data_IF_908074122181
#
_entry.id   IF_908074122181
#
_cell.length_a   1.000
_cell.length_b   1.000
_cell.length_c   1.000
_cell.angle_alpha   90.00
_cell.angle_beta   90.00
_cell.angle_gamma   90.00
#
_symmetry.space_group_name_H-M   'P 1'
#
loop_
_entity.id
_entity.type
_entity.pdbx_description
1 polymer ?
#
# COMPACT_ATOMS: atom_id res chain seq x y z
N UNK A 1 -14.81 -1.58 3.72
CA UNK A 1 -15.33 -1.85 5.05
C UNK A 1 -14.92 -1.99 6.31
N UNK A 2 -15.20 -2.07 7.09
CA UNK A 2 -14.71 -1.86 8.56
C UNK A 2 -13.07 -2.46 9.00
N UNK A 3 -13.11 -3.91 7.96
CA UNK A 3 -12.46 -4.66 7.97
C UNK A 3 -11.09 -4.99 6.84
N UNK A 4 -11.21 -3.75 6.23
CA UNK A 4 -10.22 -3.26 5.14
C UNK A 4 -9.17 -2.77 5.65
N UNK A 5 -7.80 -3.11 5.11
CA UNK A 5 -6.51 -2.78 5.63
C UNK A 5 -6.41 -3.41 7.15
N UNK A 6 -7.11 -4.20 7.61
CA UNK A 6 -6.56 -4.65 9.02
C UNK A 6 -6.15 -6.59 8.78
N UNK A 7 -5.38 -6.54 10.12
CA UNK A 7 -5.17 -7.88 10.00
C UNK A 7 -6.26 -9.08 9.96
N UNK A 8 -7.39 -8.58 11.66
CA UNK A 8 -8.84 -9.43 11.25
C UNK A 8 -9.22 -9.35 9.64
N UNK A 9 -9.50 -8.51 8.42
CA UNK A 9 -9.82 -8.74 7.71
C UNK A 9 -8.93 -9.16 6.73
N UNK A 10 -7.52 -8.93 7.00
CA UNK A 10 -6.67 -9.54 5.79
C UNK A 10 -6.21 -11.42 6.21
N UNK A 11 -6.98 -11.94 7.64
CA UNK A 11 -7.24 -13.21 7.98
C UNK A 11 -8.46 -13.99 7.62
N UNK A 12 -9.53 -13.44 7.60
CA UNK A 12 -10.92 -13.60 6.80
C UNK A 12 -10.90 -13.68 5.48
N UNK A 13 -9.92 -13.12 4.86
CA UNK A 13 -9.86 -13.07 3.39
C UNK A 13 -8.92 -14.12 3.10
N UNK A 14 -7.97 -14.63 3.54
CA UNK A 14 -7.42 -15.69 3.76
C UNK A 14 -7.53 -16.85 3.87
N UNK A 15 -8.49 -17.04 4.87
CA UNK A 15 -9.21 -18.08 5.12
C UNK A 15 -10.60 -18.55 4.29
N UNK A 16 -11.02 -17.47 3.44
CA UNK A 16 -12.51 -17.51 2.52
C UNK A 16 -11.53 -17.39 0.95
N UNK A 17 -10.13 -18.16 0.72
CA UNK A 17 -9.85 -17.54 -0.46
C UNK A 17 -10.11 -18.30 -1.75
N UNK A 18 -11.01 -17.73 -2.75
CA UNK A 18 -10.86 -18.84 -3.69
C UNK A 18 -10.09 -18.64 -4.55
N UNK A 19 -9.23 -19.27 -4.69
CA UNK A 19 -8.15 -19.19 -5.59
C UNK A 19 -7.85 -19.55 -6.84
N UNK A 20 -9.41 -19.90 -7.95
CA UNK A 20 -9.77 -19.52 -8.87
C UNK A 20 -9.89 -17.88 -9.54
N UNK A 21 -10.07 -17.03 -7.98
CA UNK A 21 -10.57 -15.74 -8.72
C UNK A 21 -9.22 -14.64 -7.93
N UNK A 22 -8.86 -15.28 -7.21
CA UNK A 22 -7.85 -14.78 -6.79
C UNK A 22 -6.61 -14.09 -7.15
N UNK A 23 -6.21 -12.82 -7.21
CA UNK A 23 -5.29 -12.19 -7.92
C UNK A 23 -4.01 -12.21 -7.33
N UNK A 24 -4.17 -11.13 -6.14
CA UNK A 24 -3.08 -10.53 -5.50
C UNK A 24 -3.42 -10.04 -4.21
N UNK A 25 -2.60 -9.69 -3.38
CA UNK A 25 -2.83 -8.83 -2.44
C UNK A 25 -2.48 -7.56 -2.64
N UNK A 26 -3.28 -6.49 -1.78
CA UNK A 26 -2.71 -5.06 -1.55
C UNK A 26 -3.45 -4.11 -0.80
N UNK A 27 -2.05 -3.62 -0.02
CA UNK A 27 -2.39 -2.49 0.96
C UNK A 27 -1.86 -1.90 1.16
N UNK A 28 -2.15 -0.38 1.91
CA UNK A 28 -1.78 0.84 1.48
C UNK A 28 -1.07 1.26 2.87
N UNK A 29 0.22 1.53 2.81
CA UNK A 29 1.22 1.89 3.48
C UNK A 29 1.08 4.05 4.12
N UNK A 30 1.44 3.96 4.53
CA UNK A 30 1.98 5.08 5.75
C UNK A 30 2.63 5.78 6.73
N UNK A 31 3.52 6.99 6.76
CA UNK A 31 4.20 6.63 7.65
C UNK A 31 3.52 7.94 9.35
N UNK A 32 3.76 7.89 10.27
CA UNK A 32 2.99 8.24 11.33
C UNK A 32 4.48 9.55 11.54
N UNK A 33 4.03 10.46 12.34
CA UNK A 33 5.03 11.56 12.90
C UNK A 33 6.33 11.67 13.29
N UNK A 34 5.89 10.34 14.05
CA UNK A 34 7.36 9.13 14.81
C UNK A 34 7.94 8.47 14.23
N UNK A 35 7.82 8.48 12.84
CA UNK A 35 8.79 7.56 11.97
C UNK A 35 7.61 6.02 11.57
N UNK A 36 6.95 5.32 12.19
CA UNK A 36 6.35 4.40 12.06
C UNK A 36 5.59 3.74 11.15
N UNK A 37 5.51 3.17 10.40
CA UNK A 37 5.03 2.75 8.76
C UNK A 37 4.01 1.83 9.16
N UNK A 38 2.29 1.81 9.05
CA UNK A 38 1.54 1.31 9.57
C UNK A 38 0.57 1.16 7.95
N UNK A 39 -0.36 0.60 8.49
CA UNK A 39 -1.61 0.32 7.12
C UNK A 39 -2.55 0.79 7.31
N UNK A 40 -2.94 1.82 6.91
CA UNK A 40 -4.23 2.50 6.56
C UNK A 40 -4.96 3.61 5.02
N UNK A 41 -5.39 3.39 4.63
CA UNK A 41 -6.19 3.72 3.45
C UNK A 41 -5.87 5.45 3.08
N UNK A 42 -7.02 5.52 4.56
CA UNK A 42 -7.18 7.35 4.12
C UNK A 42 -6.18 8.49 4.75
N UNK A 43 -6.14 10.10 4.26
CA UNK A 43 -4.66 10.37 4.71
C UNK A 43 -5.71 11.33 6.20
N UNK A 44 -6.98 10.62 6.48
CA UNK A 44 -7.70 11.57 7.44
C UNK A 44 -7.96 10.46 8.76
N UNK A 45 -8.46 11.07 9.67
CA UNK A 45 -9.14 10.02 10.48
C UNK A 45 -9.61 10.53 11.58
N UNK A 46 -10.91 10.70 11.91
CA UNK A 46 -12.07 10.97 12.58
C UNK A 46 -11.28 10.88 13.99
N UNK A 47 -11.16 11.87 15.42
CA UNK A 47 -10.86 11.90 16.41
C UNK A 47 -11.99 13.01 17.00
N UNK A 48 -12.91 12.49 17.96
CA UNK A 48 -14.22 12.23 18.51
C UNK A 48 -15.06 13.69 18.02
N UNK A 49 -15.12 13.63 16.29
CA UNK A 49 -15.83 14.80 15.86
C UNK A 49 -14.98 15.40 14.52
N UNK A 50 -13.60 15.37 15.44
CA UNK A 50 -12.56 16.04 13.93
C UNK A 50 -11.87 15.40 13.65
N UNK A 51 -11.36 15.82 12.35
CA UNK A 51 -10.63 15.14 11.25
C UNK A 51 -9.25 15.57 11.36
N UNK A 52 -8.74 14.12 12.00
CA UNK A 52 -6.74 14.94 12.02
C UNK A 52 -6.06 14.34 10.57
N UNK A 53 -5.26 14.74 10.34
CA UNK A 53 -4.43 14.41 8.97
C UNK A 53 -3.24 13.43 9.65
N UNK A 54 -3.47 11.87 9.57
CA UNK A 54 -2.25 10.92 9.85
C UNK A 54 -1.15 11.65 10.13
N UNK A 55 -0.14 12.10 9.08
CA UNK A 55 0.96 12.70 9.23
C UNK A 55 1.44 13.56 9.89
N UNK A 56 0.05 13.72 10.72
CA UNK A 56 0.71 15.02 11.97
C UNK A 56 0.45 14.05 13.33
N UNK A 57 0.26 12.83 13.70
CA UNK A 57 -0.52 11.83 14.19
C UNK A 57 0.78 10.96 14.78
N UNK A 58 1.70 10.95 16.40
CA UNK A 58 2.08 9.66 16.61
C UNK A 58 1.03 8.33 15.92
N UNK A 59 2.15 7.41 16.34
CA UNK A 59 1.42 6.38 15.89
C UNK A 59 0.40 5.56 16.85
N UNK A 60 0.82 5.98 17.85
CA UNK A 60 -0.30 5.88 19.63
C UNK A 60 -1.34 6.44 19.39
N UNK A 61 -1.76 7.75 19.01
CA UNK A 61 -2.65 8.42 18.60
C UNK A 61 -3.59 8.00 17.65
N UNK A 62 -3.01 7.21 16.72
CA UNK A 62 -3.68 6.83 15.38
C UNK A 62 -4.07 5.20 15.54
N UNK A 63 -3.18 4.68 16.42
CA UNK A 63 -4.22 3.58 17.32
C UNK A 63 -5.25 3.70 18.16
N UNK A 64 -4.96 4.45 19.22
CA UNK A 64 -6.23 5.02 20.30
C UNK A 64 -7.03 5.48 19.38
N UNK A 65 -7.25 6.62 17.86
CA UNK A 65 -8.67 6.58 17.36
C UNK A 65 -8.58 5.63 16.78
N UNK A 66 -8.06 4.82 16.09
CA UNK A 66 -8.51 3.44 15.42
C UNK A 66 -9.64 2.48 16.35
N UNK A 67 -9.55 2.23 17.41
CA UNK A 67 -9.44 1.85 18.73
C UNK A 67 -11.21 2.60 18.84
N UNK A 68 -11.68 3.66 18.81
CA UNK A 68 -12.65 4.81 18.70
C UNK A 68 -13.98 4.57 18.07
N UNK A 69 -13.29 4.41 16.35
CA UNK A 69 -14.07 3.53 15.28
C UNK A 69 -14.05 2.17 15.17
N UNK A 70 -13.68 1.50 16.30
CA UNK A 70 -13.63 0.05 16.09
C UNK A 70 -12.88 -0.77 15.33
N UNK A 71 -11.61 -0.34 14.65
CA UNK A 71 -10.92 -0.30 13.83
C UNK A 71 -9.35 -0.95 14.50
N UNK A 72 -8.58 -1.96 13.95
CA UNK A 72 -7.41 -2.14 15.04
C UNK A 72 -6.49 -1.74 13.53
N UNK A 73 -5.62 -1.01 13.68
CA UNK A 73 -4.75 -0.11 12.77
C UNK A 73 -3.43 -1.00 13.00
N UNK A 74 -2.73 -1.55 12.09
CA UNK A 74 -1.88 -2.26 12.14
C UNK A 74 -0.80 -1.71 11.23
N UNK A 75 0.44 -2.37 12.08
CA UNK A 75 1.73 -1.89 11.44
C UNK A 75 2.07 -2.55 10.31
N UNK A 76 3.11 -1.77 9.56
CA UNK A 76 3.41 -2.39 7.95
C UNK A 76 4.08 -4.11 8.27
N UNK A 77 4.91 -3.88 9.33
CA UNK A 77 5.54 -5.22 9.85
C UNK A 77 4.36 -6.03 10.67
N UNK A 78 3.68 -5.87 10.82
CA UNK A 78 2.39 -7.17 11.15
C UNK A 78 1.75 -7.44 10.19
N UNK A 79 1.29 -6.90 8.91
CA UNK A 79 0.64 -7.20 7.67
C UNK A 79 1.69 -7.95 6.48
N UNK A 80 3.07 -7.70 6.57
CA UNK A 80 4.15 -8.46 6.45
C UNK A 80 4.42 -10.05 6.75
N UNK A 81 4.55 -9.71 8.15
CA UNK A 81 4.37 -10.69 8.75
C UNK A 81 3.32 -12.12 8.63
N UNK A 82 2.46 -11.49 8.51
CA UNK A 82 0.88 -12.56 7.84
C UNK A 82 0.81 -13.11 6.25
N UNK A 83 2.05 -12.20 5.29
CA UNK A 83 1.61 -12.69 3.89
C UNK A 83 3.22 -13.04 3.80
N UNK A 84 4.69 -12.93 4.20
CA UNK A 84 5.75 -13.46 3.77
C UNK A 84 6.20 -14.94 3.12
N UNK A 85 5.14 -15.82 3.69
CA UNK A 85 5.27 -17.12 3.61
C UNK A 85 4.26 -17.73 2.38
N UNK A 86 3.54 -16.52 2.02
CA UNK A 86 2.51 -16.72 1.00
C UNK A 86 3.43 -16.30 -0.38
N UNK A 87 2.53 -17.61 -1.11
CA UNK A 87 3.00 -17.36 -2.61
C UNK A 87 2.15 -16.42 -3.57
N UNK A 88 1.68 -15.81 -3.04
CA UNK A 88 0.28 -14.67 -3.85
C UNK A 88 1.10 -13.23 -4.54
N UNK A 89 1.09 -13.29 -5.19
CA UNK A 89 1.35 -11.43 -5.13
C UNK A 89 0.81 -10.30 -4.35
N UNK A 90 1.90 -9.34 -3.90
CA UNK A 90 1.91 -8.26 -2.85
C UNK A 90 1.84 -7.65 -3.39
N UNK A 91 1.29 -6.43 -3.66
CA UNK A 91 0.92 -4.77 -3.79
C UNK A 91 1.29 -4.20 -2.21
N UNK A 92 2.52 -3.43 -2.36
CA UNK A 92 2.83 -2.69 -0.96
C UNK A 92 2.22 -1.06 -1.57
N UNK A 93 1.26 0.17 -1.79
CA UNK A 93 1.05 0.73 -2.14
C UNK A 93 1.42 1.91 -1.23
N UNK A 94 2.18 2.17 -1.78
CA UNK A 94 2.58 3.65 -1.04
C UNK A 94 1.84 5.01 -1.06
N UNK A 95 1.18 6.02 -0.11
CA UNK A 95 0.33 6.62 0.37
C UNK A 95 1.33 7.94 0.57
N UNK A 96 1.78 7.39 1.71
CA UNK A 96 2.83 8.40 2.34
C UNK A 96 3.84 8.46 3.17
N UNK A 97 5.26 9.05 2.30
CA UNK A 97 6.07 8.44 3.08
C UNK A 97 7.13 9.56 3.22
N UNK A 98 7.88 9.85 4.56
CA UNK A 98 8.43 11.02 4.33
C UNK A 98 10.22 11.02 4.85
N UNK A 99 10.39 9.97 5.74
CA UNK A 99 11.79 9.94 6.24
C UNK A 99 12.54 8.62 5.40
N UNK A 100 13.75 8.84 5.52
CA UNK A 100 14.91 7.72 4.81
C UNK A 100 14.84 6.57 5.37
N UNK A 101 14.39 6.67 6.54
CA UNK A 101 14.68 5.52 7.86
C UNK A 101 13.17 4.72 7.51
N UNK A 102 12.31 5.31 7.20
CA UNK A 102 10.74 4.68 6.30
C UNK A 102 11.09 3.91 5.25
N UNK A 103 11.99 4.46 4.42
CA UNK A 103 11.64 4.14 3.22
C UNK A 103 13.18 2.74 2.77
N UNK A 104 13.68 3.13 3.82
CA UNK A 104 14.76 1.89 4.03
C UNK A 104 14.23 0.63 4.83
N UNK A 105 13.42 0.96 5.95
CA UNK A 105 12.22 -0.27 6.42
C UNK A 105 11.49 -1.11 5.32
N UNK A 106 10.56 -0.20 4.72
CA UNK A 106 10.17 -0.68 3.76
C UNK A 106 11.04 -1.62 2.66
N UNK A 107 12.07 -0.76 2.13
CA UNK A 107 12.94 -1.51 0.81
C UNK A 107 13.15 -2.97 1.42
N UNK A 108 14.08 -2.74 2.80
CA UNK A 108 14.93 -4.29 2.94
C UNK A 108 14.09 -5.27 3.48
N UNK A 109 12.76 -4.74 4.01
CA UNK A 109 11.93 -5.34 4.59
C UNK A 109 11.11 -6.63 3.74
N UNK A 110 11.10 -5.80 2.29
CA UNK A 110 10.03 -6.89 1.39
C UNK A 110 11.41 -7.27 0.21
N UNK A 111 12.63 -7.38 0.12
CA UNK A 111 13.91 -7.37 -0.43
C UNK A 111 13.81 -8.67 -0.64
N UNK A 112 13.75 -10.04 -1.13
CA UNK A 112 14.19 -10.97 -1.45
C UNK A 112 12.70 -11.60 -1.35
N UNK A 113 11.45 -11.37 -1.18
CA UNK A 113 10.34 -11.51 -0.72
C UNK A 113 9.93 -12.02 -2.52
N UNK A 114 9.47 -12.97 -3.06
CA UNK A 114 9.02 -13.61 -4.70
C UNK A 114 7.75 -12.31 -4.48
N UNK A 115 7.79 -12.04 -5.15
CA UNK A 115 5.99 -11.62 -5.92
C UNK A 115 6.07 -10.43 -5.57
N UNK A 116 6.38 -9.66 -4.13
CA UNK A 116 5.91 -8.36 -3.78
C UNK A 116 6.69 -7.54 -4.83
N UNK A 117 6.16 -6.32 -4.92
CA UNK A 117 5.88 -5.26 -5.49
C UNK A 117 5.40 -3.58 -4.66
N UNK A 118 6.62 -2.48 -5.03
CA UNK A 118 5.62 -1.13 -4.35
C UNK A 118 5.26 -0.98 -5.40
N UNK A 119 3.93 -0.06 -5.20
CA UNK A 119 3.48 0.45 -5.75
C UNK A 119 2.78 2.01 -5.65
N UNK A 120 2.79 2.70 -6.29
CA UNK A 120 2.56 3.86 -6.25
C UNK A 120 1.63 4.93 -7.08
N UNK A 121 0.58 5.60 -6.85
CA UNK A 121 0.30 6.74 -7.77
C UNK A 121 1.52 7.70 -8.47
N UNK A 122 1.63 8.47 -9.74
CA UNK A 122 3.10 9.32 -9.92
C UNK A 122 3.04 10.49 -8.85
N UNK A 123 1.75 11.24 -8.42
CA UNK A 123 1.49 12.27 -7.06
C UNK A 123 2.09 11.49 -5.73
N UNK A 124 1.89 10.34 -5.27
CA UNK A 124 2.03 9.92 -4.23
C UNK A 124 3.34 9.33 -3.87
N UNK A 125 4.06 9.12 -5.33
CA UNK A 125 5.38 8.62 -5.56
C UNK A 125 6.43 9.96 -5.36
N UNK A 126 6.25 11.08 -6.03
CA UNK A 126 6.55 12.10 -6.05
C UNK A 126 6.85 12.99 -4.65
N UNK A 127 5.73 12.92 -3.77
CA UNK A 127 5.33 13.33 -2.73
C UNK A 127 6.36 12.28 -1.89
N UNK A 128 6.53 11.04 -1.81
CA UNK A 128 7.03 10.33 -0.83
C UNK A 128 8.50 9.69 -1.01
N UNK A 129 9.02 10.52 -2.57
CA UNK A 129 10.84 10.18 -2.80
C UNK A 129 11.17 11.91 -3.67
N UNK A 130 11.40 12.54 -2.87
CA UNK A 130 11.82 13.81 -2.83
C UNK A 130 12.76 13.84 -4.52
N UNK A 131 12.62 15.14 -5.09
CA UNK A 131 13.47 15.06 -6.22
C UNK A 131 14.74 15.32 -5.78
N UNK A 132 15.29 15.41 -5.11
CA UNK A 132 16.83 15.87 -4.65
C UNK A 132 17.43 13.98 -4.66
N UNK A 133 16.42 13.22 -3.86
CA UNK A 133 16.66 12.10 -3.49
C UNK A 133 15.76 10.60 -4.54
N UNK A 134 15.54 11.36 -5.33
CA UNK A 134 14.79 10.19 -5.83
C UNK A 134 15.23 9.32 -7.03
N UNK A 135 16.42 9.84 -7.68
CA UNK A 135 17.11 8.41 -8.41
C UNK A 135 17.92 7.78 -7.36
N UNK A 136 18.70 8.03 -6.05
CA UNK A 136 18.70 7.71 -5.08
C UNK A 136 17.87 6.28 -4.92
N UNK A 137 17.01 6.50 -4.75
CA UNK A 137 15.55 5.62 -4.10
C UNK A 137 15.36 4.44 -4.99
N UNK A 138 15.03 5.33 -6.29
CA UNK A 138 14.86 4.05 -7.78
C UNK A 138 16.07 3.41 -7.80
N UNK A 139 17.24 3.69 -7.39
CA UNK A 139 18.96 2.71 -7.77
C UNK A 139 18.48 1.73 -6.41
N UNK A 140 18.31 2.30 -5.10
CA UNK A 140 17.80 1.12 -4.13
C UNK A 140 16.94 0.22 -4.06
N UNK A 141 15.87 0.34 -4.97
CA UNK A 141 14.32 -0.13 -5.22
C UNK A 141 14.63 -1.55 -6.00
N UNK A 142 15.46 -0.90 -7.17
CA UNK A 142 16.08 -1.59 -8.25
C UNK A 142 17.13 -2.50 -7.62
N UNK A 143 18.01 -2.03 -6.69
CA UNK A 143 19.05 -3.36 -6.50
C UNK A 143 18.52 -4.38 -5.25
N UNK A 144 17.67 -3.91 -4.50
CA UNK A 144 16.92 -4.58 -4.14
C UNK A 144 15.62 -6.10 -4.81
N UNK A 145 15.88 -5.68 -6.36
CA UNK A 145 15.02 -6.33 -6.48
C UNK A 145 13.92 -6.15 -6.76
N UNK A 146 13.31 -5.51 -6.46
CA UNK A 146 12.08 -5.22 -6.08
C UNK A 146 11.55 -4.15 -7.26
N UNK A 147 9.87 -4.92 -7.94
CA UNK A 147 9.17 -4.20 -9.19
C UNK A 147 8.61 -2.88 -8.68
N UNK A 148 8.57 -1.71 -9.09
CA UNK A 148 8.22 -0.11 -8.57
C UNK A 148 6.67 -0.36 -10.18
N UNK A 149 5.83 0.16 -9.29
CA UNK A 149 5.03 -0.48 -10.52
C UNK A 149 3.64 1.10 -10.24
N UNK A 150 3.62 1.71 -11.61
CA UNK A 150 2.13 2.78 -11.49
C UNK A 150 0.99 1.98 -11.49
N UNK A 151 0.21 2.47 -10.20
CA UNK A 151 -1.33 2.17 -10.22
C UNK A 151 -1.68 2.13 -11.77
N UNK A 152 -2.14 3.05 -12.26
CA UNK A 152 -2.83 3.27 -13.29
C UNK A 152 -2.18 1.98 -14.07
N UNK A 153 -1.06 1.45 -14.75
CA UNK A 153 -0.35 0.45 -15.27
C UNK A 153 -0.86 -0.83 -14.72
N UNK A 154 -0.73 -0.88 -13.45
CA UNK A 154 -1.12 -2.00 -12.86
C UNK A 154 -2.73 -2.89 -13.55
N UNK A 155 -3.90 -1.62 -12.95
CA UNK A 155 -5.34 -1.80 -13.70
C UNK A 155 -5.02 -2.36 -14.97
N UNK A 156 -4.64 -1.94 -15.86
CA UNK A 156 -4.42 -1.81 -17.13
C UNK A 156 -4.12 -3.68 -17.60
N UNK A 157 -3.19 -3.88 -16.80
CA UNK A 157 -2.80 -5.51 -17.21
C UNK A 157 -3.83 -6.12 -16.62
N UNK A 158 -4.65 -5.83 -15.25
CA UNK A 158 -5.54 -6.44 -14.66
C UNK A 158 -6.87 -6.64 -15.92
N UNK A 159 -6.53 -5.30 -16.71
CA UNK A 159 -7.97 -5.42 -17.92
C UNK A 159 -7.38 -6.53 -18.94
N UNK A 160 -6.15 -5.94 -19.12
CA UNK A 160 -5.78 -7.24 -19.99
C UNK A 160 -5.82 -8.14 -20.09
N UNK A 161 -5.49 -8.85 -18.65
CA UNK A 161 -5.87 -10.36 -18.75
C UNK A 161 -7.11 -10.08 -18.04
N UNK A 162 -8.18 -9.88 -17.96
CA UNK A 162 -9.53 -10.26 -18.18
C UNK A 162 -10.38 -10.41 -19.20
N UNK A 163 -11.03 -11.52 -19.59
CA UNK A 163 -11.68 -11.84 -21.07
C UNK A 163 -12.34 -10.47 -21.47
N UNK A 164 -12.95 -9.75 -21.09
CA UNK A 164 -14.07 -8.53 -21.31
C UNK A 164 -13.06 -7.72 -22.26
N UNK A 165 -12.86 -7.15 -23.86
CA UNK A 165 -12.81 -6.01 -24.76
C UNK A 165 -13.32 -5.14 -24.28
N UNK A 166 -14.73 -5.31 -23.88
CA UNK A 166 -15.38 -3.71 -23.96
C UNK A 166 -15.30 -3.33 -22.69
N UNK A 167 -14.61 -3.83 -21.46
CA UNK A 167 -14.53 -2.92 -20.48
C UNK A 167 -13.08 -2.16 -20.41
N UNK A 168 -12.02 -3.23 -21.01
CA UNK A 168 -10.83 -2.39 -21.23
C UNK A 168 -11.03 -0.82 -21.99
N UNK A 169 -11.83 -0.79 -23.20
CA UNK A 169 -11.89 -0.23 -24.00
C UNK A 169 -12.52 1.40 -23.23
N UNK A 170 -13.63 1.08 -22.09
CA UNK A 170 -13.80 2.24 -21.90
C UNK A 170 -13.27 2.69 -20.61
N UNK A 171 -12.52 1.55 -19.93
CA UNK A 171 -11.47 1.91 -19.56
C UNK A 171 -10.12 3.02 -20.12
N UNK A 172 -10.07 2.68 -20.92
CA UNK A 172 -8.65 2.85 -21.90
C UNK A 172 -8.24 4.71 -21.78
N UNK A 173 -9.69 5.07 -21.66
CA UNK A 173 -9.08 6.66 -21.57
C UNK A 173 -8.95 7.30 -20.62
N UNK A 174 -9.34 6.61 -19.11
CA UNK A 174 -8.90 7.49 -17.99
C UNK A 174 -7.48 6.68 -17.25
N UNK A 175 -7.04 5.65 -17.98
CA UNK A 175 -5.59 5.57 -17.39
C UNK A 175 -4.85 5.60 -18.01
N UNK A 176 -4.99 6.23 -19.71
CA UNK A 176 -3.74 6.50 -20.54
C UNK A 176 -3.08 7.68 -20.32
N UNK A 177 -4.17 9.17 -19.73
CA UNK A 177 -4.09 10.39 -19.14
C UNK A 177 -3.61 10.15 -17.82
N UNK A 178 -3.94 9.64 -17.10
CA UNK A 178 -3.98 9.91 -15.55
C UNK A 178 -4.61 10.63 -14.83
N UNK A 179 -6.03 10.05 -15.35
CA UNK A 179 -7.09 10.89 -14.85
C UNK A 179 -7.92 9.67 -14.12
#
# INVERSE_FOLDING_TARGET
TKLENTIQGLRESIENLDRKKFKYWEFDIRESIDGVVFVFHDDIIDVNGELRELSKMSFLEIKDAGKELDILIPTFEEVVIELEERKEKVFVEIKEIFSDQARNEIINRISGLEGWKIMATPKRFEKSFPEDSREFWRKEIQKAKIELVRVGRHRVELFRASKSPLKWIMAKPKWLFGL
#
